data_IF_753956917057
#
_entry.id   IF_753956917057
#
_cell.length_a   1.000
_cell.length_b   1.000
_cell.length_c   1.000
_cell.angle_alpha   90.00
_cell.angle_beta   90.00
_cell.angle_gamma   90.00
#
_symmetry.space_group_name_H-M   'P 1'
#
loop_
_entity.id
_entity.type
_entity.pdbx_description
1 polymer ?
#
# COMPACT_ATOMS: atom_id res chain seq x y z
N UNK A 1 17.63 44.65 17.96
CA UNK A 1 18.33 43.82 16.82
C UNK A 1 17.88 43.17 16.36
N UNK A 2 17.19 43.17 15.52
CA UNK A 2 16.88 41.56 14.57
C UNK A 2 17.52 41.59 13.40
N UNK A 3 18.14 40.60 13.28
CA UNK A 3 18.91 39.80 12.31
C UNK A 3 17.69 39.12 11.39
N UNK A 4 17.26 39.73 10.48
CA UNK A 4 17.31 38.80 9.49
C UNK A 4 17.98 38.04 8.80
N UNK A 5 17.56 36.68 8.35
CA UNK A 5 18.58 35.75 7.83
C UNK A 5 18.28 35.75 6.39
N UNK A 6 19.18 36.56 5.36
CA UNK A 6 18.49 36.41 4.17
C UNK A 6 19.65 35.00 3.59
N UNK A 7 18.64 34.10 3.22
CA UNK A 7 19.37 32.96 2.28
C UNK A 7 19.76 33.39 1.33
N UNK A 8 21.14 33.88 0.83
CA UNK A 8 21.82 33.88 -0.80
C UNK A 8 21.63 32.27 -1.20
N UNK A 9 20.31 32.17 -2.24
CA UNK A 9 19.93 30.66 -3.41
C UNK A 9 22.04 31.00 -3.92
N UNK A 10 22.62 30.54 -3.59
CA UNK A 10 23.89 30.19 -4.27
C UNK A 10 23.78 29.05 -5.28
N UNK A 11 23.53 29.37 -6.61
CA UNK A 11 23.60 28.95 -7.72
C UNK A 11 23.24 27.50 -8.08
N UNK A 12 21.91 27.14 -8.39
CA UNK A 12 21.06 26.10 -8.58
C UNK A 12 21.99 25.67 -9.56
N UNK A 13 21.96 24.20 -9.97
CA UNK A 13 22.60 23.43 -11.15
C UNK A 13 21.50 23.76 -12.44
N UNK A 14 21.92 23.83 -13.11
CA UNK A 14 20.95 24.45 -14.41
C UNK A 14 19.83 23.44 -14.74
N UNK A 15 18.46 23.65 -14.57
CA UNK A 15 17.26 22.74 -14.21
C UNK A 15 16.91 22.00 -15.86
N UNK A 16 17.74 22.67 -17.02
CA UNK A 16 17.16 22.14 -18.08
C UNK A 16 17.95 20.65 -18.26
N UNK A 17 19.38 20.40 -17.56
CA UNK A 17 19.82 18.92 -17.46
C UNK A 17 19.17 17.62 -16.56
N UNK A 18 18.21 18.16 -16.11
CA UNK A 18 17.25 16.70 -14.80
C UNK A 18 16.11 16.36 -15.76
N UNK A 19 15.18 17.14 -16.61
CA UNK A 19 14.18 16.34 -17.43
C UNK A 19 14.18 15.33 -18.87
N UNK A 20 13.89 14.21 -18.55
CA UNK A 20 14.05 14.15 -20.24
C UNK A 20 13.04 14.18 -20.68
N UNK A 21 13.08 14.82 -21.80
CA UNK A 21 12.75 14.95 -23.05
C UNK A 21 11.95 13.89 -23.89
N UNK A 22 10.78 13.85 -23.55
CA UNK A 22 10.05 12.68 -24.52
C UNK A 22 10.53 13.05 -26.30
N UNK A 23 11.16 12.13 -26.75
CA UNK A 23 11.33 11.94 -28.37
C UNK A 23 9.92 12.22 -29.42
N UNK A 24 9.88 13.02 -30.08
CA UNK A 24 8.57 13.45 -30.98
C UNK A 24 9.03 12.47 -32.44
N UNK A 25 7.87 11.27 -32.84
CA UNK A 25 7.83 10.80 -34.09
C UNK A 25 6.74 11.55 -34.58
N UNK A 26 6.62 11.24 -36.40
CA UNK A 26 5.49 11.46 -36.80
C UNK A 26 4.22 10.39 -36.67
N UNK A 27 3.33 10.26 -37.66
CA UNK A 27 2.38 9.36 -37.73
C UNK A 27 2.88 7.83 -37.76
N UNK A 28 2.56 7.56 -36.75
CA UNK A 28 2.49 5.84 -36.52
C UNK A 28 1.70 4.90 -36.72
N UNK A 29 1.60 3.67 -37.36
CA UNK A 29 0.70 2.68 -38.19
C UNK A 29 0.28 2.05 -37.26
N UNK A 30 0.56 2.04 -35.82
CA UNK A 30 0.05 1.58 -34.66
C UNK A 30 -1.09 2.66 -33.95
N UNK A 31 -0.84 3.66 -34.53
CA UNK A 31 -2.10 4.74 -34.01
C UNK A 31 -3.33 4.98 -35.22
N UNK A 32 -3.64 4.08 -36.05
CA UNK A 32 -4.40 4.32 -37.42
C UNK A 32 -6.09 4.06 -36.85
N UNK A 33 -6.69 4.98 -37.07
CA UNK A 33 -8.17 4.84 -36.74
C UNK A 33 -8.08 5.84 -35.09
N UNK A 34 -6.99 5.95 -34.69
CA UNK A 34 -7.36 6.44 -33.22
C UNK A 34 -7.91 7.73 -33.58
N UNK A 35 -8.96 7.37 -31.88
CA UNK A 35 -9.74 9.11 -31.90
C UNK A 35 -9.09 10.18 -31.60
N UNK A 36 -7.90 9.93 -31.29
CA UNK A 36 -6.61 11.10 -30.66
C UNK A 36 -6.40 12.08 -31.57
N UNK A 37 -6.19 11.24 -33.04
CA UNK A 37 -5.51 11.91 -34.02
C UNK A 37 -6.26 13.34 -34.83
N UNK A 38 -7.68 12.73 -34.43
CA UNK A 38 -9.04 13.81 -34.96
C UNK A 38 -8.94 15.25 -33.85
N UNK A 39 -8.60 14.51 -32.93
CA UNK A 39 -8.32 15.79 -31.45
C UNK A 39 -7.35 16.99 -32.48
N UNK A 40 -7.93 18.73 -31.82
CA UNK A 40 -6.78 19.85 -31.83
C UNK A 40 -6.01 19.65 -30.45
N UNK A 41 -5.16 18.67 -30.65
CA UNK A 41 -3.82 18.82 -29.94
C UNK A 41 -2.55 19.55 -30.45
N UNK A 42 -1.24 19.54 -29.70
CA UNK A 42 -0.72 20.57 -30.13
C UNK A 42 0.43 19.33 -31.08
N UNK A 43 0.30 18.19 -30.92
CA UNK A 43 1.13 17.06 -31.58
C UNK A 43 0.56 15.76 -31.12
N UNK A 44 0.60 14.90 -32.39
CA UNK A 44 0.46 13.50 -31.63
C UNK A 44 1.40 12.04 -31.77
N UNK A 45 1.14 11.29 -31.07
CA UNK A 45 2.39 10.37 -31.01
C UNK A 45 3.87 10.51 -30.69
N UNK A 46 3.80 11.21 -29.43
CA UNK A 46 5.12 10.90 -28.54
C UNK A 46 5.55 9.44 -28.37
N UNK A 47 6.43 9.38 -28.59
CA UNK A 47 6.91 7.79 -28.66
C UNK A 47 8.60 8.12 -28.03
N UNK A 48 8.62 7.77 -26.75
CA UNK A 48 9.66 7.73 -26.01
C UNK A 48 10.64 6.45 -25.66
N UNK A 49 10.20 4.97 -26.59
CA UNK A 49 11.31 3.71 -26.44
C UNK A 49 12.19 3.45 -27.46
N UNK A 50 11.59 4.97 -28.27
CA UNK A 50 12.70 5.02 -30.03
C UNK A 50 13.88 5.72 -29.95
N UNK A 51 14.58 6.55 -28.39
CA UNK A 51 15.43 6.78 -28.17
C UNK A 51 16.80 6.83 -27.06
N UNK A 52 16.16 5.80 -26.09
CA UNK A 52 17.04 5.35 -25.19
C UNK A 52 17.04 4.09 -25.23
N UNK A 53 18.33 3.58 -25.61
CA UNK A 53 18.66 1.67 -25.52
C UNK A 53 19.45 1.40 -24.59
N UNK A 54 18.41 1.46 -23.78
CA UNK A 54 18.62 0.78 -22.23
C UNK A 54 17.61 0.21 -21.40
N UNK A 55 17.73 -0.83 -20.58
CA UNK A 55 16.84 -1.54 -20.09
C UNK A 55 16.92 -0.72 -18.62
N UNK A 56 16.07 -0.58 -17.86
CA UNK A 56 16.13 0.23 -16.67
C UNK A 56 15.40 -0.33 -15.31
N UNK A 57 16.04 0.13 -14.35
CA UNK A 57 15.42 -0.26 -13.25
C UNK A 57 13.88 0.00 -12.43
N UNK A 58 13.62 0.91 -12.95
CA UNK A 58 12.32 1.55 -12.76
C UNK A 58 11.74 2.23 -13.81
N UNK A 59 10.29 2.43 -14.00
CA UNK A 59 9.81 3.01 -14.87
C UNK A 59 8.29 3.84 -14.50
N UNK A 60 8.80 4.85 -14.61
CA UNK A 60 7.52 5.87 -13.90
C UNK A 60 6.42 5.81 -15.03
N UNK A 61 5.29 5.58 -15.34
CA UNK A 61 4.63 6.09 -16.49
C UNK A 61 3.64 6.67 -15.49
N UNK A 62 3.25 7.87 -16.25
CA UNK A 62 2.45 9.48 -15.95
C UNK A 62 0.93 9.29 -17.00
N UNK A 63 0.41 10.11 -16.81
CA UNK A 63 -1.05 10.34 -17.68
C UNK A 63 -0.85 10.47 -19.63
N UNK A 64 -0.31 11.61 -19.24
CA UNK A 64 -0.11 12.13 -20.82
C UNK A 64 1.24 13.08 -20.73
N UNK A 65 1.89 13.02 -22.27
CA UNK A 65 2.89 14.01 -21.88
C UNK A 65 2.51 15.49 -22.02
N UNK A 66 3.08 16.06 -21.01
CA UNK A 66 3.01 17.95 -20.91
C UNK A 66 3.90 18.56 -21.30
N UNK A 67 3.13 19.36 -22.19
CA UNK A 67 4.51 20.64 -22.26
C UNK A 67 4.85 21.57 -21.41
N UNK A 68 6.20 21.63 -21.33
CA UNK A 68 7.01 22.45 -20.65
C UNK A 68 8.52 23.40 -21.20
N UNK A 69 8.75 24.66 -20.86
CA UNK A 69 9.27 25.37 -21.80
C UNK A 69 9.94 24.46 -23.36
N UNK A 70 8.78 24.52 -24.39
CA UNK A 70 9.38 23.94 -25.43
C UNK A 70 9.53 22.68 -25.31
N UNK A 71 9.08 21.90 -24.46
CA UNK A 71 9.79 20.32 -24.44
C UNK A 71 8.44 19.49 -24.08
N UNK A 72 8.20 18.55 -24.63
CA UNK A 72 7.54 17.24 -24.38
C UNK A 72 7.73 16.67 -22.92
N UNK A 73 7.31 16.21 -21.71
CA UNK A 73 8.26 15.49 -20.53
C UNK A 73 6.93 14.65 -19.88
N UNK A 74 6.83 13.84 -19.31
CA UNK A 74 6.31 12.74 -18.62
C UNK A 74 5.52 13.62 -17.67
N UNK A 75 6.64 14.27 -16.82
CA UNK A 75 6.51 14.92 -15.67
C UNK A 75 6.52 16.16 -15.48
N UNK A 76 6.15 17.18 -14.42
CA UNK A 76 6.62 18.84 -14.57
C UNK A 76 7.99 18.55 -13.22
N UNK A 77 8.44 19.41 -13.65
CA UNK A 77 9.36 19.90 -12.67
C UNK A 77 9.49 19.75 -11.72
N UNK A 78 8.18 19.99 -10.88
CA UNK A 78 7.97 19.56 -9.12
C UNK A 78 7.23 18.45 -9.12
N UNK A 79 7.05 17.73 -9.80
CA UNK A 79 6.35 16.48 -9.88
C UNK A 79 7.70 15.53 -9.64
N UNK A 80 8.83 15.93 -10.90
CA UNK A 80 10.47 15.09 -10.71
C UNK A 80 11.25 15.48 -9.30
N UNK A 81 11.05 16.04 -9.43
CA UNK A 81 11.75 16.60 -7.93
C UNK A 81 11.17 15.50 -6.39
N UNK A 82 9.49 15.92 -6.71
CA UNK A 82 9.44 14.81 -5.73
C UNK A 82 9.55 13.36 -5.75
N UNK A 83 9.57 12.94 -6.86
CA UNK A 83 9.91 11.17 -6.99
C UNK A 83 11.42 11.26 -6.86
N UNK A 84 12.17 12.25 -7.33
CA UNK A 84 13.95 11.97 -7.23
C UNK A 84 13.75 12.50 -5.64
N UNK A 85 13.47 13.27 -4.53
CA UNK A 85 13.69 13.22 -3.47
C UNK A 85 13.26 11.94 -3.04
N UNK A 86 12.04 10.89 -3.11
CA UNK A 86 11.76 9.76 -2.50
C UNK A 86 12.66 9.04 -2.99
N UNK A 87 13.44 8.44 -3.84
CA UNK A 87 14.09 7.83 -4.16
C UNK A 87 15.73 7.65 -4.12
N UNK A 88 16.31 9.13 -3.52
CA UNK A 88 17.20 9.96 -2.97
C UNK A 88 17.29 9.15 -1.39
N UNK A 89 16.39 8.62 -0.85
CA UNK A 89 16.34 8.02 0.21
C UNK A 89 17.14 7.07 0.26
N UNK A 90 17.17 6.20 -0.88
CA UNK A 90 17.74 4.86 -0.88
C UNK A 90 19.45 5.04 -1.00
N UNK A 91 20.67 3.88 -0.65
CA UNK A 91 21.80 4.43 -0.88
C UNK A 91 21.88 3.63 -2.77
N UNK A 92 21.21 2.79 -3.12
CA UNK A 92 21.46 2.38 -4.60
C UNK A 92 20.86 3.27 -5.43
N UNK A 93 21.82 3.34 -6.55
CA UNK A 93 21.27 4.16 -7.50
C UNK A 93 20.55 3.42 -8.69
N UNK A 94 19.82 3.97 -9.16
CA UNK A 94 18.63 2.84 -9.80
C UNK A 94 18.44 3.45 -10.67
N UNK A 95 18.74 2.74 -12.38
CA UNK A 95 18.44 2.83 -13.44
C UNK A 95 17.17 3.79 -13.67
N UNK A 96 16.45 4.71 -13.81
CA UNK A 96 15.05 5.11 -13.93
C UNK A 96 14.56 5.68 -15.36
N UNK A 97 13.44 4.93 -15.83
CA UNK A 97 12.59 5.23 -16.69
C UNK A 97 11.66 6.02 -16.78
N UNK A 98 11.29 7.05 -17.76
CA UNK A 98 9.69 8.11 -16.93
C UNK A 98 8.99 7.72 -18.40
N UNK A 99 7.95 7.70 -18.89
CA UNK A 99 7.20 7.75 -19.84
C UNK A 99 5.66 8.02 -19.55
N UNK A 100 4.78 8.11 -20.23
CA UNK A 100 3.51 8.36 -20.62
C UNK A 100 2.42 7.35 -20.90
N UNK A 101 2.00 7.13 -20.32
CA UNK A 101 0.80 5.94 -20.90
C UNK A 101 -0.47 6.11 -21.72
N UNK A 102 -0.63 7.42 -22.39
CA UNK A 102 -1.09 8.26 -23.50
C UNK A 102 0.09 8.85 -24.14
N UNK A 103 0.28 8.56 -25.49
CA UNK A 103 1.71 9.05 -26.08
C UNK A 103 1.10 10.36 -26.90
N UNK A 104 -0.18 10.87 -26.46
CA UNK A 104 -0.85 12.08 -27.15
C UNK A 104 -1.01 12.98 -25.96
N UNK A 105 -0.23 14.47 -25.82
CA UNK A 105 -0.41 15.25 -24.90
C UNK A 105 -1.75 15.66 -24.44
N UNK A 106 -2.24 16.17 -23.50
CA UNK A 106 -3.32 16.81 -22.39
C UNK A 106 -4.65 15.88 -23.26
N UNK A 107 -4.49 14.34 -22.62
CA UNK A 107 -5.32 13.60 -22.48
C UNK A 107 -5.59 12.90 -21.04
N UNK A 108 -7.03 13.44 -20.46
CA UNK A 108 -6.85 12.95 -19.27
C UNK A 108 -8.46 11.88 -19.10
N UNK A 109 -8.18 11.53 -18.05
CA UNK A 109 -9.53 10.77 -17.77
C UNK A 109 -11.03 10.50 -18.45
N UNK A 110 -11.19 11.98 -18.78
CA UNK A 110 -12.60 12.40 -19.01
C UNK A 110 -12.69 12.39 -20.69
N UNK A 111 -11.49 12.60 -21.27
CA UNK A 111 -11.63 12.30 -22.63
C UNK A 111 -10.70 10.62 -23.46
N UNK A 112 -10.31 10.13 -22.19
CA UNK A 112 -9.79 8.60 -22.63
C UNK A 112 -10.27 7.95 -23.07
N UNK A 113 -11.12 7.74 -24.32
CA UNK A 113 -12.38 6.89 -25.00
C UNK A 113 -11.92 5.56 -25.29
N UNK A 114 -12.64 4.58 -25.12
CA UNK A 114 -12.09 3.04 -25.69
C UNK A 114 -10.82 2.62 -26.59
N UNK A 115 -11.22 4.05 -28.05
CA UNK A 115 -10.35 3.89 -28.83
C UNK A 115 -8.87 4.27 -28.86
N UNK A 116 -8.62 5.16 -28.40
CA UNK A 116 -7.52 5.67 -27.45
C UNK A 116 -6.74 4.87 -26.57
N UNK A 117 -6.99 3.98 -25.53
CA UNK A 117 -6.98 3.27 -24.88
C UNK A 117 -6.38 1.87 -25.37
N UNK A 118 -7.08 1.28 -26.60
CA UNK A 118 -6.52 0.19 -27.39
C UNK A 118 -5.59 0.71 -28.09
N UNK A 119 -5.51 2.13 -28.66
CA UNK A 119 -3.99 2.01 -29.49
C UNK A 119 -2.78 2.72 -28.73
N UNK A 120 -3.11 3.12 -27.50
CA UNK A 120 -1.93 3.75 -26.60
C UNK A 120 -1.62 2.26 -25.91
N UNK A 121 -2.57 1.76 -25.41
CA UNK A 121 -1.94 0.44 -24.67
C UNK A 121 -0.69 -0.60 -25.56
N UNK A 122 -0.50 -0.65 -26.38
CA UNK A 122 0.24 -1.12 -28.12
C UNK A 122 1.62 -0.14 -27.81
N UNK A 123 1.39 0.59 -27.56
CA UNK A 123 3.13 1.35 -27.61
C UNK A 123 3.39 1.67 -26.34
N UNK A 124 2.29 0.86 -24.92
CA UNK A 124 3.06 1.36 -23.52
C UNK A 124 3.44 0.24 -23.64
N UNK A 125 2.91 -1.47 -24.38
CA UNK A 125 3.61 -2.36 -24.23
C UNK A 125 5.27 -2.25 -24.65
N UNK A 126 4.91 -1.67 -25.83
CA UNK A 126 6.39 -1.51 -26.33
C UNK A 126 7.03 -0.79 -25.70
N UNK A 127 6.67 0.18 -25.22
CA UNK A 127 8.09 0.77 -23.59
C UNK A 127 8.43 -0.08 -23.03
N UNK A 128 7.16 -1.18 -22.62
CA UNK A 128 7.76 -1.63 -21.35
C UNK A 128 8.72 -3.22 -22.28
N UNK A 129 8.89 -3.58 -22.98
CA UNK A 129 9.31 -4.23 -24.31
C UNK A 129 10.85 -3.86 -24.21
N UNK A 130 10.49 -2.67 -24.40
CA UNK A 130 12.20 -1.64 -25.02
C UNK A 130 12.66 -1.81 -23.36
N UNK A 131 11.92 -0.95 -22.28
CA UNK A 131 12.62 -0.71 -21.52
C UNK A 131 13.41 -2.04 -20.28
N UNK A 132 12.07 -3.09 -20.84
CA UNK A 132 12.50 -4.56 -19.33
C UNK A 132 12.75 -3.99 -17.84
N UNK A 133 11.54 -3.27 -17.81
CA UNK A 133 11.63 -2.22 -16.38
C UNK A 133 11.67 -3.67 -14.78
N UNK A 134 12.19 -3.97 -14.25
CA UNK A 134 12.46 -5.02 -12.75
C UNK A 134 11.09 -4.50 -12.41
N UNK A 135 10.58 -2.79 -12.25
CA UNK A 135 9.19 -2.52 -11.52
C UNK A 135 8.91 -1.01 -12.02
N UNK A 136 7.55 -1.03 -12.26
CA UNK A 136 6.78 0.27 -13.24
C UNK A 136 5.54 0.24 -12.15
N UNK A 137 6.17 2.08 -11.65
CA UNK A 137 4.81 2.99 -11.31
C UNK A 137 3.69 3.29 -12.24
N UNK A 138 2.70 2.98 -11.68
CA UNK A 138 1.52 3.67 -12.57
C UNK A 138 0.70 4.63 -12.20
N UNK A 139 1.49 6.15 -12.22
CA UNK A 139 0.94 6.99 -12.02
C UNK A 139 -0.72 7.42 -12.16
N UNK A 140 -1.42 7.44 -11.05
CA UNK A 140 -2.65 7.57 -11.15
C UNK A 140 -3.54 7.38 -11.86
N UNK A 141 -5.12 7.80 -12.33
CA UNK A 141 -6.21 6.62 -13.08
C UNK A 141 -5.62 6.36 -14.16
N UNK A 142 -5.15 7.19 -15.06
CA UNK A 142 -5.07 7.10 -16.51
C UNK A 142 -4.20 5.89 -17.17
N UNK A 143 -2.71 6.11 -16.09
CA UNK A 143 -1.87 5.01 -16.36
C UNK A 143 -2.33 3.74 -16.16
N UNK A 144 -2.83 3.59 -14.90
CA UNK A 144 -3.59 2.62 -14.25
C UNK A 144 -4.33 1.56 -15.23
N UNK A 145 -5.63 2.85 -15.66
CA UNK A 145 -6.65 2.14 -16.29
C UNK A 145 -6.18 1.56 -17.66
N UNK A 146 -5.21 2.04 -18.32
CA UNK A 146 -4.33 1.68 -19.40
C UNK A 146 -3.71 0.02 -19.25
N UNK A 147 -2.83 0.15 -18.26
CA UNK A 147 -2.20 -1.32 -18.00
C UNK A 147 -3.10 -2.06 -17.89
N UNK A 148 -3.80 -1.65 -16.79
CA UNK A 148 -5.07 -2.85 -16.46
C UNK A 148 -5.83 -3.72 -17.78
N UNK A 149 -5.89 -2.64 -18.99
CA UNK A 149 -7.06 -2.07 -19.85
C UNK A 149 -8.67 -1.69 -19.42
N UNK A 150 -8.95 -1.76 -18.00
CA UNK A 150 -10.08 -1.47 -17.24
C UNK A 150 -10.06 -0.38 -16.07
N UNK A 151 -10.96 0.50 -15.99
CA UNK A 151 -10.89 1.07 -14.42
C UNK A 151 -10.74 0.42 -13.82
N UNK A 152 -9.93 0.25 -12.12
CA UNK A 152 -9.85 -0.51 -11.23
C UNK A 152 -10.01 1.13 -9.83
N UNK A 153 -10.84 0.34 -9.24
CA UNK A 153 -10.75 1.03 -7.88
C UNK A 153 -9.91 1.29 -6.83
N UNK A 154 -9.45 2.32 -6.56
CA UNK A 154 -7.75 2.81 -6.28
C UNK A 154 -7.86 2.23 -4.99
N UNK A 155 -8.82 2.04 -4.14
CA UNK A 155 -8.44 1.72 -2.82
C UNK A 155 -8.56 0.17 -2.66
N UNK A 156 -8.33 -0.37 -3.69
CA UNK A 156 -7.94 -1.96 -4.01
C UNK A 156 -6.82 -2.49 -4.11
N UNK A 157 -5.98 -1.50 -5.11
CA UNK A 157 -4.88 -1.46 -6.15
C UNK A 157 -3.94 -0.78 -5.37
N UNK A 158 -4.06 0.29 -5.06
CA UNK A 158 -3.34 0.92 -4.57
C UNK A 158 -1.84 0.32 -3.83
N UNK A 159 -0.51 0.49 -3.98
CA UNK A 159 0.61 0.45 -3.48
C UNK A 159 0.89 -1.31 -3.32
N UNK A 160 -0.39 -1.76 -4.02
CA UNK A 160 -0.06 -3.29 -3.89
C UNK A 160 0.84 -3.85 -5.65
N UNK A 161 1.80 -4.50 -5.49
CA UNK A 161 2.10 -4.76 -6.51
C UNK A 161 1.40 -6.48 -7.46
N UNK A 162 1.57 -6.43 -8.79
CA UNK A 162 0.34 -6.71 -9.60
C UNK A 162 1.65 -7.40 -11.08
N UNK A 163 1.25 -8.25 -11.36
CA UNK A 163 2.20 -9.09 -12.67
C UNK A 163 1.00 -9.12 -13.86
N UNK A 164 1.21 -8.05 -14.68
CA UNK A 164 1.34 -7.69 -15.75
C UNK A 164 2.03 -8.73 -17.19
N UNK A 165 1.47 -9.00 -18.00
CA UNK A 165 1.90 -9.52 -19.45
C UNK A 165 2.08 -8.62 -20.26
N UNK A 166 2.86 -8.22 -21.60
CA UNK A 166 2.95 -7.32 -22.77
C UNK A 166 2.29 -8.07 -23.48
N UNK A 167 1.72 -7.68 -24.92
CA UNK A 167 1.75 -8.34 -25.74
C UNK A 167 2.35 -9.71 -26.42
N UNK A 168 3.74 -9.10 -26.52
CA UNK A 168 5.37 -9.77 -26.83
C UNK A 168 5.43 -10.81 -25.63
N UNK A 169 4.67 -11.11 -24.62
CA UNK A 169 5.00 -12.19 -23.54
C UNK A 169 5.80 -11.79 -22.86
N UNK A 170 6.20 -10.65 -22.47
CA UNK A 170 6.98 -9.95 -21.11
C UNK A 170 6.15 -9.55 -20.20
N UNK A 171 6.74 -10.29 -18.79
CA UNK A 171 5.75 -10.42 -17.68
C UNK A 171 6.53 -8.86 -16.82
N UNK A 172 6.15 -8.10 -16.41
CA UNK A 172 6.52 -6.88 -15.60
C UNK A 172 5.88 -6.80 -14.32
N UNK A 173 6.41 -6.57 -12.97
CA UNK A 173 5.83 -5.95 -11.96
C UNK A 173 5.29 -4.40 -12.10
N UNK A 174 4.26 -4.64 -11.97
CA UNK A 174 3.06 -2.88 -11.71
C UNK A 174 2.87 -2.80 -10.14
N UNK A 175 3.04 -1.32 -9.58
CA UNK A 175 2.36 -0.83 -8.51
C UNK A 175 1.87 0.38 -9.36
N UNK A 176 0.64 0.28 -9.04
CA UNK A 176 -0.57 1.90 -8.97
C UNK A 176 -0.53 2.82 -7.72
N UNK A 177 0.09 4.12 -8.08
CA UNK A 177 0.14 5.02 -6.94
C UNK A 177 -0.20 6.22 -7.43
N UNK A 178 -0.17 7.39 -6.14
CA UNK A 178 -0.70 8.41 -6.28
C UNK A 178 -0.08 9.25 -7.82
N UNK A 179 -0.15 9.94 -8.34
CA UNK A 179 0.15 10.79 -9.41
C UNK A 179 1.12 11.82 -8.67
N UNK A 180 2.28 11.90 -9.08
CA UNK A 180 3.14 12.97 -8.01
C UNK A 180 2.23 14.65 -8.29
N UNK A 181 1.86 14.97 -8.94
CA UNK A 181 1.21 15.80 -9.14
C UNK A 181 -0.08 15.83 -7.94
N UNK A 182 -1.23 15.12 -8.04
CA UNK A 182 -1.46 15.41 -6.85
C UNK A 182 -0.86 15.56 -5.39
N UNK A 183 0.61 15.18 -5.06
CA UNK A 183 1.35 15.23 -4.10
C UNK A 183 1.44 16.50 -3.91
N UNK A 184 1.88 17.19 -5.12
CA UNK A 184 1.82 18.76 -5.55
C UNK A 184 0.76 19.81 -4.73
N UNK A 185 -0.07 18.99 -5.36
CA UNK A 185 -1.29 20.18 -5.17
C UNK A 185 -1.37 19.73 -3.60
N UNK A 186 -1.99 18.80 -3.16
CA UNK A 186 -2.55 18.45 -1.94
C UNK A 186 -1.13 17.21 -1.10
N UNK A 187 -0.25 18.14 -0.48
CA UNK A 187 0.68 17.67 0.71
C UNK A 187 0.28 16.48 1.39
N UNK A 188 -0.74 16.29 1.67
CA UNK A 188 -1.69 15.21 2.39
C UNK A 188 -1.44 13.85 1.88
N UNK A 189 -1.09 14.12 0.26
CA UNK A 189 -0.92 12.60 0.01
C UNK A 189 0.39 12.15 -0.24
N UNK A 190 1.46 13.28 0.49
CA UNK A 190 2.88 12.51 0.20
C UNK A 190 3.64 11.54 1.32
N UNK A 191 2.72 11.16 2.26
CA UNK A 191 2.91 9.98 3.22
C UNK A 191 2.13 8.77 2.40
N UNK A 192 1.14 8.36 1.21
CA UNK A 192 0.56 7.70 0.76
C UNK A 192 1.58 7.39 -0.06
N UNK A 193 1.85 8.58 -0.91
CA UNK A 193 2.92 8.16 -2.57
C UNK A 193 4.25 8.08 -1.57
N UNK A 194 4.60 8.25 -0.76
CA UNK A 194 6.01 7.84 0.03
C UNK A 194 5.81 6.24 0.55
N UNK A 195 5.11 6.03 1.51
CA UNK A 195 4.85 4.43 1.69
C UNK A 195 4.70 3.28 0.19
N UNK A 196 3.93 4.09 -0.55
CA UNK A 196 4.01 3.13 -1.66
C UNK A 196 5.18 2.75 -2.61
N UNK A 197 5.96 3.86 -2.72
CA UNK A 197 7.10 3.40 -3.39
C UNK A 197 8.01 2.66 -2.61
N UNK A 198 8.33 3.46 -0.83
CA UNK A 198 9.61 2.68 -0.14
C UNK A 198 9.15 1.15 -0.05
N UNK A 199 7.96 0.79 0.22
CA UNK A 199 7.41 -0.45 -0.10
C UNK A 199 7.58 -1.48 -1.07
N UNK A 200 7.11 -0.61 -2.21
CA UNK A 200 7.86 -1.66 -3.66
C UNK A 200 9.22 -1.38 -3.60
N UNK A 201 9.91 -0.39 -3.58
CA UNK A 201 11.37 -0.84 -3.30
C UNK A 201 11.96 -1.23 -2.87
N UNK A 202 11.52 -1.62 -1.25
CA UNK A 202 12.08 -2.33 -0.54
C UNK A 202 11.73 -4.03 -0.87
N UNK A 203 10.55 -4.09 -0.94
CA UNK A 203 10.04 -5.71 -1.39
C UNK A 203 10.67 -6.25 -2.68
N UNK A 204 10.40 -5.40 -3.49
CA UNK A 204 10.81 -5.88 -5.14
C UNK A 204 12.23 -5.71 -5.68
N UNK A 205 12.88 -4.69 -4.95
CA UNK A 205 14.23 -4.38 -5.86
C UNK A 205 15.20 -4.59 -4.86
N UNK A 206 15.30 -4.68 -3.46
CA UNK A 206 15.76 -4.88 -2.46
C UNK A 206 15.88 -6.15 -2.11
N UNK A 207 14.71 -7.05 -2.04
CA UNK A 207 14.08 -8.32 -1.45
C UNK A 207 14.41 -8.53 -0.33
N UNK A 208 13.53 -7.34 0.17
CA UNK A 208 13.19 -7.32 1.86
C UNK A 208 12.28 -8.06 2.30
N UNK A 209 11.38 -8.18 1.39
CA UNK A 209 9.84 -8.93 1.62
C UNK A 209 9.86 -10.44 2.26
N UNK A 210 9.69 -10.55 3.72
CA UNK A 210 9.91 -11.85 4.64
C UNK A 210 8.66 -12.84 4.77
N UNK A 211 8.44 -13.81 4.92
CA UNK A 211 7.22 -14.39 5.21
C UNK A 211 7.16 -14.52 6.76
N UNK A 212 5.80 -13.92 7.21
CA UNK A 212 5.47 -13.85 8.78
C UNK A 212 4.95 -15.14 9.45
N UNK A 213 5.74 -16.02 9.70
CA UNK A 213 5.83 -16.79 10.91
C UNK A 213 5.55 -16.68 12.43
N UNK A 214 4.27 -16.65 12.90
CA UNK A 214 3.65 -16.40 14.27
C UNK A 214 4.09 -17.58 14.85
N UNK A 215 4.63 -18.27 15.87
CA UNK A 215 4.32 -19.31 16.56
C UNK A 215 3.41 -19.13 17.35
N UNK A 216 2.53 -20.18 17.65
CA UNK A 216 1.20 -19.81 18.29
C UNK A 216 0.76 -21.41 19.16
N UNK A 217 0.03 -21.41 20.36
CA UNK A 217 -0.51 -22.35 20.97
C UNK A 217 -1.83 -22.73 20.48
N UNK A 218 -2.43 -23.49 20.71
CA UNK A 218 -3.97 -23.76 20.26
C UNK A 218 -4.61 -24.68 21.51
N UNK A 219 -4.79 -24.01 22.45
CA UNK A 219 -5.40 -24.52 23.96
C UNK A 219 -6.49 -25.46 23.35
N UNK A 220 -6.49 -26.85 23.34
CA UNK A 220 -8.14 -27.68 22.69
C UNK A 220 -8.13 -28.44 23.93
N UNK A 221 -7.88 -27.88 25.89
CA UNK A 221 -8.20 -28.60 26.71
C UNK A 221 -7.72 -27.43 27.74
N UNK A 222 -8.15 -28.18 29.28
CA UNK A 222 -7.85 -26.94 30.15
C UNK A 222 -6.50 -27.16 30.57
N UNK A 223 -5.65 -28.71 30.54
CA UNK A 223 -4.27 -28.44 30.34
C UNK A 223 -3.39 -28.17 29.84
N UNK A 224 -3.65 -27.89 28.24
CA UNK A 224 -2.36 -27.30 27.41
C UNK A 224 -2.98 -25.36 27.43
N UNK A 225 -3.96 -25.12 28.17
CA UNK A 225 -4.25 -23.39 29.24
C UNK A 225 -3.80 -23.28 29.73
N UNK A 226 -3.56 -24.60 30.94
CA UNK A 226 -3.11 -24.39 32.30
C UNK A 226 -1.22 -24.32 32.16
N UNK A 227 -0.62 -24.76 31.09
CA UNK A 227 0.78 -24.53 30.76
C UNK A 227 1.07 -23.29 30.67
N UNK A 228 -0.24 -22.31 30.08
CA UNK A 228 0.70 -20.99 29.30
C UNK A 228 -0.29 -19.59 30.14
N UNK A 229 -1.29 -20.07 31.25
CA UNK A 229 -2.14 -19.30 31.09
C UNK A 229 -1.52 -17.97 32.09
N UNK A 230 -0.70 -18.36 33.03
CA UNK A 230 0.03 -17.32 33.88
C UNK A 230 1.02 -16.59 33.41
N UNK A 231 1.60 -17.01 32.02
CA UNK A 231 2.01 -15.80 31.47
C UNK A 231 0.87 -14.71 30.60
N UNK A 232 0.08 -15.24 30.56
CA UNK A 232 -0.85 -13.79 30.00
C UNK A 232 -1.88 -13.29 30.99
N UNK A 233 -2.10 -13.68 32.05
CA UNK A 233 -2.35 -13.47 33.42
C UNK A 233 -2.12 -12.36 34.57
N UNK A 234 -0.27 -12.94 34.81
CA UNK A 234 0.26 -11.81 35.33
C UNK A 234 1.56 -11.05 34.46
N UNK A 235 1.02 -10.54 33.21
CA UNK A 235 2.12 -9.57 32.41
C UNK A 235 1.67 -8.20 32.62
N UNK A 236 2.62 -7.53 32.75
CA UNK A 236 2.54 -6.15 32.38
C UNK A 236 2.58 -5.69 30.46
N UNK A 237 3.26 -6.96 29.49
CA UNK A 237 3.12 -6.74 28.45
C UNK A 237 1.85 -6.46 27.22
N UNK A 238 1.79 -5.93 26.37
CA UNK A 238 0.55 -5.47 26.15
C UNK A 238 -0.31 -6.76 25.21
N UNK A 239 -1.34 -7.03 25.55
CA UNK A 239 -1.66 -8.00 24.63
C UNK A 239 -2.97 -7.47 23.60
N UNK A 240 -2.43 -8.04 22.58
CA UNK A 240 -2.91 -7.97 21.47
C UNK A 240 -4.15 -9.33 20.74
N UNK A 241 -5.29 -8.74 21.24
CA UNK A 241 -6.65 -9.82 20.75
C UNK A 241 -7.05 -9.65 19.78
N UNK A 242 -8.01 -10.45 18.76
CA UNK A 242 -8.25 -10.43 17.43
C UNK A 242 -9.38 -11.91 17.99
N UNK A 243 -10.94 -11.34 18.16
CA UNK A 243 -11.51 -12.33 17.69
C UNK A 243 -12.07 -12.77 16.40
N UNK A 244 -12.05 -14.30 16.19
CA UNK A 244 -12.76 -15.09 14.86
C UNK A 244 -14.67 -15.00 15.16
N UNK A 245 -15.36 -14.79 14.51
CA UNK A 245 -16.79 -14.99 14.51
C UNK A 245 -17.82 -15.67 13.70
N UNK A 246 -18.63 -16.20 13.66
CA UNK A 246 -19.40 -16.96 12.46
C UNK A 246 -19.96 -15.52 11.64
N UNK A 247 -19.99 -14.61 11.78
CA UNK A 247 -20.32 -13.32 11.38
C UNK A 247 -20.53 -11.92 11.94
N UNK A 248 -21.08 -10.89 11.71
CA UNK A 248 -21.12 -9.44 11.43
C UNK A 248 -22.30 -8.82 13.18
N UNK A 249 -23.33 -9.40 13.22
CA UNK A 249 -24.52 -9.15 14.23
C UNK A 249 -23.64 -9.98 15.33
N UNK A 250 -23.41 -9.53 16.28
CA UNK A 250 -22.97 -9.39 17.45
C UNK A 250 -24.44 -10.04 18.95
N UNK A 251 -25.33 -9.97 18.42
CA UNK A 251 -26.72 -9.71 18.65
C UNK A 251 -27.06 -11.88 18.78
N UNK A 252 -26.87 -12.32 17.31
CA UNK A 252 -27.35 -13.16 16.46
C UNK A 252 -25.55 -14.64 16.22
N UNK A 253 -25.33 -14.22 15.98
CA UNK A 253 -23.66 -14.50 15.43
C UNK A 253 -22.90 -15.09 16.94
N UNK A 254 -21.95 -16.12 17.03
CA UNK A 254 -21.45 -15.75 18.24
C UNK A 254 -19.75 -16.26 17.72
N UNK A 255 -19.34 -16.16 18.90
CA UNK A 255 -17.53 -16.35 18.78
C UNK A 255 -17.21 -17.93 18.39
N UNK A 256 -16.63 -17.54 17.40
CA UNK A 256 -15.28 -19.12 16.90
C UNK A 256 -14.26 -19.23 17.76
N UNK A 257 -13.45 -18.42 17.70
CA UNK A 257 -11.95 -18.27 18.34
C UNK A 257 -11.70 -17.09 18.91
N UNK A 258 -11.00 -16.85 19.86
CA UNK A 258 -9.85 -15.99 20.73
C UNK A 258 -8.38 -16.10 20.42
N UNK A 259 -8.16 -15.33 20.13
CA UNK A 259 -6.33 -15.38 19.71
C UNK A 259 -6.15 -14.48 20.67
N UNK A 260 -4.77 -14.24 21.44
CA UNK A 260 -4.27 -13.46 22.19
C UNK A 260 -2.52 -13.63 22.09
N UNK A 261 -1.89 -12.33 22.18
CA UNK A 261 -0.84 -12.37 21.55
C UNK A 261 0.22 -11.18 22.45
N UNK A 262 0.93 -11.88 23.40
CA UNK A 262 1.94 -11.13 24.59
C UNK A 262 3.30 -10.01 23.33
N UNK A 263 2.75 -8.84 23.46
CA UNK A 263 3.95 -7.53 23.04
C UNK A 263 4.54 -7.04 23.73
N UNK A 264 6.22 -7.18 23.43
CA UNK A 264 6.75 -5.94 24.59
C UNK A 264 6.31 -4.52 24.37
N UNK A 265 5.71 -4.05 25.16
CA UNK A 265 5.48 -2.36 25.12
C UNK A 265 6.95 -1.38 24.79
N UNK A 266 8.00 -1.74 25.29
CA UNK A 266 9.33 -0.90 24.81
C UNK A 266 10.01 -1.56 23.27
N UNK A 267 9.76 -2.85 22.96
CA UNK A 267 10.61 -3.28 22.11
C UNK A 267 9.48 -3.75 21.13
N UNK A 268 8.66 -4.01 21.05
CA UNK A 268 7.86 -4.42 19.80
C UNK A 268 8.01 -6.03 19.58
N UNK A 269 8.93 -6.73 20.59
CA UNK A 269 8.97 -8.02 20.06
C UNK A 269 7.80 -8.88 20.76
N UNK A 270 7.29 -9.91 19.66
CA UNK A 270 6.23 -10.41 20.17
C UNK A 270 6.64 -12.20 20.94
N UNK A 271 5.57 -11.95 22.12
CA UNK A 271 5.89 -12.82 23.12
C UNK A 271 4.72 -14.56 22.09
N UNK A 272 4.27 -15.07 23.35
CA UNK A 272 3.61 -16.26 22.94
C UNK A 272 1.91 -16.04 22.49
N UNK A 273 1.59 -16.41 21.43
CA UNK A 273 0.44 -16.25 20.83
C UNK A 273 -0.78 -17.46 21.15
N UNK A 274 -1.51 -17.59 22.02
CA UNK A 274 -2.56 -18.37 22.50
C UNK A 274 -3.56 -17.92 21.69
N UNK A 275 -4.32 -19.58 21.09
CA UNK A 275 -5.91 -19.59 20.58
C UNK A 275 -6.45 -19.92 21.39
N UNK A 276 -7.76 -20.05 21.53
CA UNK A 276 -8.87 -20.71 22.56
C UNK A 276 -9.87 -20.68 20.81
N UNK A 277 -10.28 -22.04 20.82
CA UNK A 277 -11.65 -21.86 20.14
C UNK A 277 -12.70 -22.11 21.29
N UNK A 278 -13.91 -20.96 21.13
CA UNK A 278 -14.64 -21.00 21.82
C UNK A 278 -16.47 -21.50 21.34
N UNK A 279 -16.38 -20.90 20.36
CA UNK A 279 -17.46 -22.34 19.48
C UNK A 279 -17.33 -22.46 18.01
N UNK A 280 -16.20 -22.60 17.56
CA UNK A 280 -15.29 -23.55 16.40
C UNK A 280 -16.06 -24.80 16.48
N UNK A 281 -16.13 -25.26 15.35
CA UNK A 281 -17.35 -26.33 15.06
C UNK A 281 -16.50 -27.57 14.89
N UNK A 282 -15.03 -27.74 14.36
CA UNK A 282 -14.18 -28.56 14.40
C UNK A 282 -13.38 -28.89 16.13
N UNK A 283 -13.69 -27.79 16.83
CA UNK A 283 -12.87 -28.05 18.71
C UNK A 283 -14.00 -28.88 19.07
N UNK A 284 -14.84 -29.13 19.13
CA UNK A 284 -15.93 -29.89 20.13
C UNK A 284 -15.86 -29.77 21.40
N UNK A 285 -15.54 -28.87 21.84
CA UNK A 285 -15.35 -28.51 23.30
C UNK A 285 -16.46 -28.71 23.92
N UNK A 286 -16.36 -29.23 25.50
CA UNK A 286 -17.11 -29.10 26.07
C UNK A 286 -17.58 -28.23 27.03
N UNK A 287 -19.05 -27.60 27.93
CA UNK A 287 -19.33 -26.87 28.12
C UNK A 287 -18.22 -26.63 29.42
N UNK A 288 -17.76 -27.50 30.21
CA UNK A 288 -16.37 -27.18 31.03
C UNK A 288 -15.50 -26.34 30.45
N UNK A 289 -14.52 -26.83 29.32
CA UNK A 289 -13.92 -26.23 29.20
C UNK A 289 -14.00 -25.04 28.63
N UNK A 290 -14.76 -24.72 27.43
CA UNK A 290 -15.68 -23.22 27.28
C UNK A 290 -16.04 -22.73 28.29
N UNK A 291 -15.93 -22.87 29.33
CA UNK A 291 -16.42 -22.18 30.58
C UNK A 291 -15.14 -21.46 31.32
N UNK A 292 -13.94 -22.75 31.56
CA UNK A 292 -12.78 -22.68 31.95
C UNK A 292 -11.79 -21.49 31.07
N UNK A 293 -12.24 -21.48 29.51
CA UNK A 293 -11.49 -20.39 28.98
C UNK A 293 -12.30 -19.04 28.91
N UNK A 294 -13.73 -19.12 29.26
CA UNK A 294 -14.10 -18.16 29.34
C UNK A 294 -13.92 -17.11 30.78
N UNK A 295 -13.84 -18.01 31.45
CA UNK A 295 -13.09 -17.29 32.32
C UNK A 295 -11.93 -16.89 32.73
N UNK A 296 -10.82 -17.66 31.87
CA UNK A 296 -9.29 -16.67 31.59
C UNK A 296 -8.97 -15.71 30.89
N UNK A 297 -10.57 -15.41 29.73
CA UNK A 297 -10.01 -14.45 29.14
C UNK A 297 -10.64 -13.43 30.19
N UNK A 298 -12.00 -13.01 30.85
CA UNK A 298 -12.47 -12.52 31.86
C UNK A 298 -11.11 -11.65 32.40
N UNK A 299 -10.35 -12.84 33.14
CA UNK A 299 -9.20 -12.56 33.78
C UNK A 299 -8.08 -11.71 32.90
N UNK A 300 -7.89 -12.13 32.05
CA UNK A 300 -7.04 -11.42 31.04
C UNK A 300 -7.70 -10.34 30.73
N UNK A 301 -8.46 -10.08 30.16
CA UNK A 301 -9.50 -8.30 29.53
C UNK A 301 -9.53 -7.63 31.24
N UNK A 302 -9.69 -8.28 32.63
CA UNK A 302 -9.26 -7.52 33.40
C UNK A 302 -8.15 -7.03 34.42
N UNK A 303 -6.97 -7.50 33.99
CA UNK A 303 -5.84 -7.16 34.27
C UNK A 303 -5.40 -5.73 33.91
N UNK A 304 -5.43 -4.71 35.26
CA UNK A 304 -4.92 -3.27 34.96
C UNK A 304 -3.75 -2.92 34.21
N UNK A 305 -2.34 -3.62 34.92
CA UNK A 305 -1.34 -4.09 34.34
C UNK A 305 -1.08 -3.90 33.13
N UNK A 306 -1.56 -4.82 32.08
CA UNK A 306 -0.91 -4.45 30.75
C UNK A 306 -2.60 -3.75 30.14
N UNK A 307 -1.85 -3.32 28.22
CA UNK A 307 -3.42 -2.89 27.62
C UNK A 307 -3.32 -3.60 26.85
N UNK A 308 -4.98 -3.66 26.56
CA UNK A 308 -5.65 -4.69 25.40
C UNK A 308 -5.70 -3.66 23.65
N UNK A 309 -4.72 -4.15 23.38
CA UNK A 309 -4.80 -3.62 21.75
C UNK A 309 -6.04 -4.65 21.11
N UNK A 310 -6.76 -4.09 20.64
CA UNK A 310 -7.61 -4.38 19.48
C UNK A 310 -7.74 -3.63 18.41
N UNK A 311 -7.86 -4.03 17.20
CA UNK A 311 -8.62 -3.63 16.10
C UNK A 311 -10.42 -2.91 15.76
N UNK A 312 -10.92 -1.97 15.98
CA UNK A 312 -11.88 -1.70 16.00
C UNK A 312 -12.78 -2.27 16.83
N UNK A 313 -11.96 -1.98 18.37
CA UNK A 313 -12.51 -2.44 19.36
C UNK A 313 -13.73 -2.90 20.04
N UNK A 314 -14.69 -1.73 19.92
CA UNK A 314 -16.05 -2.00 19.78
C UNK A 314 -17.14 -2.92 19.06
N UNK A 315 -16.62 -3.56 18.24
CA UNK A 315 -16.54 -4.42 17.66
C UNK A 315 -16.43 -5.97 18.50
N UNK A 316 -15.54 -6.36 18.53
CA UNK A 316 -14.97 -7.57 19.73
C UNK A 316 -15.20 -7.11 21.11
N UNK A 317 -15.32 -6.06 21.66
CA UNK A 317 -15.96 -6.04 22.77
C UNK A 317 -17.31 -6.31 23.12
N UNK A 318 -18.51 -5.97 22.00
CA UNK A 318 -19.85 -6.18 22.06
C UNK A 318 -19.96 -7.69 21.90
N UNK A 319 -19.27 -8.52 21.48
CA UNK A 319 -19.28 -9.85 21.46
C UNK A 319 -18.62 -10.61 22.71
N UNK A 320 -17.63 -10.01 23.16
CA UNK A 320 -17.24 -10.83 24.83
C UNK A 320 -17.98 -10.30 25.83
N UNK A 321 -18.87 -9.28 25.48
CA UNK A 321 -19.87 -8.48 26.94
C UNK A 321 -20.72 -9.44 26.63
N UNK A 322 -21.62 -10.02 25.72
CA UNK A 322 -22.19 -10.74 25.49
C UNK A 322 -21.81 -12.57 26.12
N UNK A 323 -20.71 -12.71 26.31
CA UNK A 323 -20.13 -13.91 26.59
C UNK A 323 -19.74 -13.69 28.32
N UNK A 324 -20.18 -12.61 28.94
CA UNK A 324 -19.92 -12.51 30.21
C UNK A 324 -18.61 -11.71 30.47
N UNK A 325 -18.11 -10.94 29.86
CA UNK A 325 -16.37 -10.28 30.14
C UNK A 325 -17.17 -8.79 30.22
N UNK A 326 -17.23 -8.35 31.40
CA UNK A 326 -17.47 -7.33 31.78
C UNK A 326 -16.67 -6.39 32.57
N UNK A 327 -15.60 -6.95 33.34
CA UNK A 327 -14.44 -6.00 33.33
C UNK A 327 -13.25 -5.89 32.59
N UNK A 328 -13.51 -4.69 31.68
CA UNK A 328 -12.56 -4.46 30.92
C UNK A 328 -11.78 -3.45 31.20
N UNK A 329 -10.14 -3.12 31.33
CA UNK A 329 -9.72 -2.26 31.56
C UNK A 329 -8.72 -1.70 30.53
N UNK A 330 -7.87 -1.05 30.25
CA UNK A 330 -7.24 -0.44 29.36
C UNK A 330 -6.84 -0.72 27.99
N UNK A 331 -7.88 -0.46 26.95
CA UNK A 331 -8.40 -1.16 25.61
C UNK A 331 -8.15 0.43 24.99
N UNK A 332 -6.99 -0.19 23.92
CA UNK A 332 -6.16 1.18 22.66
C UNK A 332 -6.97 -0.01 21.45
N UNK A 333 -7.89 0.87 20.95
CA UNK A 333 -8.21 0.78 19.42
C UNK A 333 -6.56 1.41 18.17
N UNK A 334 -6.33 -0.05 17.70
CA UNK A 334 -5.66 0.95 16.49
C UNK A 334 -6.07 1.90 15.82
N UNK A 335 -7.60 1.49 15.41
CA UNK A 335 -8.18 2.89 14.60
C UNK A 335 -8.29 3.68 14.92
N UNK A 336 -8.59 3.89 16.25
CA UNK A 336 -8.45 5.23 16.96
C UNK A 336 -6.88 5.94 16.74
N UNK A 337 -5.92 4.64 17.64
CA UNK A 337 -4.79 5.16 17.93
C UNK A 337 -4.03 5.95 16.29
N UNK A 338 -4.22 5.17 15.33
CA UNK A 338 -4.23 5.76 13.64
C UNK A 338 -4.73 6.96 13.42
N UNK A 339 -6.05 7.24 14.14
CA UNK A 339 -6.79 8.65 13.30
C UNK A 339 -5.84 9.54 14.26
N UNK A 340 -5.95 9.30 15.93
CA UNK A 340 -5.03 10.46 16.21
C UNK A 340 -3.38 10.72 15.88
N UNK A 341 -2.60 9.42 15.53
CA UNK A 341 -1.32 9.68 14.51
C UNK A 341 -1.36 10.56 12.95
N UNK A 342 -2.53 9.81 12.63
CA UNK A 342 -2.25 10.48 11.07
C UNK A 342 -4.25 10.58 10.77
N UNK A 343 -4.71 11.58 10.77
CA UNK A 343 -6.44 11.62 11.12
C UNK A 343 -6.55 11.27 9.10
N UNK A 344 -5.84 11.41 8.16
CA UNK A 344 -6.34 11.81 6.78
C UNK A 344 -5.94 10.53 6.38
N UNK A 345 -5.31 9.39 6.47
CA UNK A 345 -4.85 8.14 6.30
C UNK A 345 -6.26 6.90 5.94
N UNK A 346 -6.38 6.21 5.10
CA UNK A 346 -7.23 4.89 5.56
C UNK A 346 -6.52 4.17 6.60
N UNK A 347 -7.06 3.50 7.14
CA UNK A 347 -7.13 2.90 8.54
C UNK A 347 -8.06 1.49 8.78
N UNK A 348 -8.35 0.96 7.75
CA UNK A 348 -8.73 -0.17 7.82
C UNK A 348 -7.29 -1.07 8.58
N UNK A 349 -7.61 -2.39 9.10
CA UNK A 349 -6.76 -3.35 9.20
C UNK A 349 -5.67 -3.70 8.19
N UNK A 350 -6.18 -3.60 7.31
CA UNK A 350 -5.20 -4.08 5.83
C UNK A 350 -4.08 -2.72 5.68
N UNK A 351 -5.03 -1.26 5.90
CA UNK A 351 -4.14 -0.37 6.21
C UNK A 351 -3.08 -0.15 6.36
N UNK A 352 -3.57 -0.59 7.86
CA UNK A 352 -2.03 -0.23 9.06
C UNK A 352 -1.13 -1.41 8.95
N UNK A 353 -2.02 -2.86 8.25
CA UNK A 353 -0.16 -3.77 7.98
C UNK A 353 0.13 -3.41 6.98
N UNK A 354 0.50 -2.71 5.46
CA UNK A 354 0.72 -2.15 4.48
C UNK A 354 1.45 -0.77 5.32
N UNK A 355 0.82 -0.19 5.67
CA UNK A 355 2.06 0.97 6.32
C UNK A 355 2.99 0.39 7.38
N UNK A 356 2.81 -0.44 8.55
CA UNK A 356 3.72 -0.78 9.73
C UNK A 356 4.23 -2.12 9.51
N UNK A 357 4.02 -2.94 8.11
CA UNK A 357 4.64 -4.46 8.42
C UNK A 357 4.79 -4.37 6.89
N UNK A 358 5.04 -3.28 6.03
CA UNK A 358 5.23 -3.79 4.51
C UNK A 358 6.28 -4.99 4.09
N UNK A 359 7.25 -5.38 4.99
CA UNK A 359 7.75 -6.27 4.66
C UNK A 359 7.46 -7.72 4.66
N UNK A 360 6.03 -7.61 5.95
CA UNK A 360 6.06 -9.23 5.57
C UNK A 360 4.52 -9.22 4.74
N UNK A 361 5.04 -10.30 4.85
CA UNK A 361 3.83 -11.64 3.59
C UNK A 361 3.23 -12.39 4.64
N UNK A 362 1.77 -12.56 4.56
CA UNK A 362 0.44 -12.70 5.19
C UNK A 362 -0.05 -14.08 3.95
#
# INVERSE_FOLDING_TARGET
MSQTFYYRYSNSPTYHSLMPQLSFQGVNSKCEGCPALKMNLPTHTILDYEYKDAPVDILFISDSAKMFEGEFTAFRPQEYNIIQRELARFSQNWEVGYTTAVKCPNITSENLSTGIKKSCKIHLHDTVDHYKPRLVFACGKVATTLLYGKAKEESKIRGKVDTLVTEAGTEFQVVPIIHPFQVVAEPKNAYLFRTDLENALNNELLGKATDAQVDHTLAMSIGELDEVKAEFIDTEMDLAIDIETTGLNFLEDTIHTVSMTLVNRDTGELGRTLVLPIDHKEAKLGYKVKGVFMQFICQAMANKKNRKVLQNAGFDLKFLKRYGVDDVYNVYDTKLLQHLYKEDVPKSLADLVYYYFPEEKF
#
